data_IF_431748456581
#
_entry.id   IF_431748456581
#
_cell.length_a   1.000
_cell.length_b   1.000
_cell.length_c   1.000
_cell.angle_alpha   90.00
_cell.angle_beta   90.00
_cell.angle_gamma   90.00
#
_symmetry.space_group_name_H-M   'P 1'
#
loop_
_entity.id
_entity.type
_entity.pdbx_description
1 polymer ?
#
# COMPACT_ATOMS: atom_id res chain seq x y z
N UNK A 1 7.32 5.77 9.01
CA UNK A 1 7.32 5.95 7.18
C UNK A 1 7.16 7.17 7.18
N UNK A 2 7.84 7.85 6.62
CA UNK A 2 7.53 9.82 6.61
C UNK A 2 7.62 9.92 4.76
N UNK A 3 7.49 11.30 4.28
CA UNK A 3 7.36 11.73 3.05
C UNK A 3 8.56 11.63 2.06
N UNK A 4 9.49 10.93 2.61
CA UNK A 4 10.51 10.69 1.51
C UNK A 4 10.50 9.07 2.02
N UNK A 5 11.83 8.37 1.26
CA UNK A 5 12.36 8.51 0.21
C UNK A 5 11.60 8.24 -1.30
N UNK A 6 12.27 8.91 -2.33
CA UNK A 6 11.91 8.55 -3.46
C UNK A 6 12.77 7.35 -4.04
N UNK A 7 12.51 7.49 -5.52
CA UNK A 7 13.77 6.25 -6.06
C UNK A 7 12.92 4.91 -6.10
N UNK A 8 14.05 3.83 -5.54
CA UNK A 8 13.98 2.49 -5.53
C UNK A 8 12.55 2.14 -4.02
N UNK A 9 12.57 2.98 -3.29
CA UNK A 9 11.46 2.83 -1.98
C UNK A 9 10.19 2.81 -2.68
N UNK A 10 9.43 1.56 -1.91
CA UNK A 10 8.09 1.87 -2.29
C UNK A 10 7.47 3.26 -1.36
N UNK A 11 6.47 3.67 -2.73
CA UNK A 11 5.99 4.89 -1.71
C UNK A 11 4.06 4.78 -2.39
N UNK A 12 3.81 5.55 -1.57
CA UNK A 12 2.05 6.08 -2.14
C UNK A 12 1.67 7.82 -3.02
N UNK A 13 2.77 7.99 -3.73
CA UNK A 13 2.67 9.23 -4.59
C UNK A 13 2.16 8.82 -5.80
N UNK A 14 1.12 10.08 -6.42
CA UNK A 14 0.51 9.76 -7.01
C UNK A 14 0.68 9.21 -8.53
N UNK A 15 1.93 9.80 -8.71
CA UNK A 15 2.89 9.31 -10.11
C UNK A 15 3.49 7.90 -10.08
N UNK A 16 3.34 7.09 -8.99
CA UNK A 16 3.72 5.82 -8.79
C UNK A 16 3.09 5.14 -9.26
N UNK A 17 3.51 3.57 -10.03
CA UNK A 17 2.35 2.16 -10.16
C UNK A 17 1.72 1.85 -8.91
N UNK A 18 0.45 1.65 -9.02
CA UNK A 18 -0.27 1.12 -7.86
C UNK A 18 0.52 -0.04 -6.95
N UNK A 19 1.02 -0.94 -7.70
CA UNK A 19 2.19 -1.79 -6.82
C UNK A 19 2.87 -1.91 -6.17
N UNK A 20 3.48 0.06 -6.05
CA UNK A 20 4.49 0.49 -5.49
C UNK A 20 3.44 0.75 -3.87
N UNK A 21 1.94 1.29 -3.93
CA UNK A 21 1.50 0.61 -2.83
C UNK A 21 1.38 -0.92 -2.02
N UNK A 22 0.74 -1.66 -3.00
CA UNK A 22 0.32 -2.59 -2.66
C UNK A 22 1.67 -3.23 -2.11
N UNK A 23 3.04 -3.39 -2.62
CA UNK A 23 4.19 -4.25 -2.15
C UNK A 23 4.42 -4.19 -0.84
N UNK A 24 4.35 -3.12 -0.39
CA UNK A 24 4.88 -2.57 1.36
C UNK A 24 4.20 -3.63 2.12
N UNK A 25 3.16 -4.01 1.90
CA UNK A 25 2.54 -5.91 2.93
C UNK A 25 3.66 -6.62 2.48
N UNK A 26 3.81 -7.02 1.46
CA UNK A 26 4.87 -7.96 0.97
C UNK A 26 6.61 -7.88 1.71
N UNK A 27 6.37 -6.51 1.63
CA UNK A 27 8.07 -6.36 2.13
C UNK A 27 7.73 -5.80 3.84
N UNK A 28 6.90 -5.57 4.70
CA UNK A 28 6.61 -5.97 6.38
C UNK A 28 6.73 -7.67 6.60
N UNK A 29 6.21 -8.42 5.59
CA UNK A 29 5.98 -9.57 6.05
C UNK A 29 7.35 -10.21 5.72
N UNK A 30 8.37 -10.14 4.78
CA UNK A 30 8.60 -10.49 4.36
C UNK A 30 10.25 -10.06 5.47
N UNK A 31 10.11 -9.08 5.81
CA UNK A 31 11.33 -8.65 6.67
C UNK A 31 10.77 -8.42 8.33
N UNK A 32 9.72 -9.67 8.75
CA UNK A 32 9.08 -9.45 9.83
C UNK A 32 8.48 -8.42 10.54
N UNK A 33 8.38 -6.94 10.38
CA UNK A 33 7.56 -6.11 10.21
C UNK A 33 5.86 -6.16 10.63
N UNK A 34 5.58 -5.90 12.13
CA UNK A 34 4.55 -6.43 11.93
C UNK A 34 3.58 -5.30 11.87
N UNK A 35 3.65 -4.38 10.86
CA UNK A 35 2.85 -2.83 11.05
C UNK A 35 3.86 -1.95 10.14
N UNK A 36 3.29 -0.82 9.32
CA UNK A 36 4.05 0.26 9.51
C UNK A 36 2.85 1.49 9.80
N UNK A 37 3.46 2.83 10.21
CA UNK A 37 2.60 4.00 10.39
C UNK A 37 2.85 4.71 8.77
N UNK A 38 1.82 5.35 8.78
CA UNK A 38 1.74 6.69 7.15
C UNK A 38 1.74 7.48 7.86
N UNK A 39 2.05 9.12 8.04
CA UNK A 39 1.95 10.20 8.60
C UNK A 39 0.69 11.07 8.19
N UNK A 40 0.29 10.70 6.80
CA UNK A 40 -0.87 11.34 6.09
C UNK A 40 -1.87 10.78 5.59
N UNK A 41 -3.08 10.58 6.25
CA UNK A 41 -4.09 9.89 5.38
C UNK A 41 -5.11 10.90 5.26
N UNK A 42 -5.51 12.45 5.42
CA UNK A 42 -6.13 13.20 5.03
C UNK A 42 -5.46 14.71 5.09
N UNK A 43 -4.31 14.86 5.26
CA UNK A 43 -3.74 15.80 5.30
C UNK A 43 -3.33 16.91 4.11
N UNK A 44 -4.60 17.69 4.32
CA UNK A 44 -4.95 18.59 2.87
C UNK A 44 -3.92 19.77 3.16
N UNK A 45 -3.18 19.84 3.90
CA UNK A 45 -2.45 20.73 4.29
C UNK A 45 -2.96 22.59 4.63
N UNK A 46 -2.48 23.00 4.49
CA UNK A 46 -2.47 24.88 4.84
C UNK A 46 -2.70 25.83 3.90
N UNK A 47 -3.25 26.42 3.95
CA UNK A 47 -2.88 27.86 2.61
C UNK A 47 -2.11 28.36 3.20
N UNK A 48 -1.14 28.88 2.63
CA UNK A 48 0.06 29.56 3.42
C UNK A 48 -0.54 31.00 3.47
N UNK A 49 -1.26 31.65 2.59
CA UNK A 49 -2.42 33.51 2.76
C UNK A 49 -2.84 33.12 3.48
N UNK A 50 -4.08 31.74 4.13
CA UNK A 50 -5.21 31.69 5.14
C UNK A 50 -4.57 30.33 6.27
N UNK A 51 -3.99 30.58 7.09
CA UNK A 51 -3.50 29.86 7.99
C UNK A 51 -5.05 28.87 8.57
N UNK A 52 -5.66 29.05 8.44
CA UNK A 52 -7.21 28.63 9.12
C UNK A 52 -8.36 28.08 7.43
N UNK A 53 -7.91 28.37 6.65
CA UNK A 53 -8.08 27.75 5.34
C UNK A 53 -7.71 25.94 5.07
N UNK A 54 -8.12 25.27 4.68
CA UNK A 54 -7.41 24.10 4.49
C UNK A 54 -6.98 24.03 2.51
N UNK A 55 -6.50 24.02 1.85
CA UNK A 55 -5.40 23.45 0.55
C UNK A 55 -6.88 22.50 0.37
N UNK A 56 -7.32 22.81 -0.79
CA UNK A 56 -8.15 21.62 -1.81
C UNK A 56 -7.20 21.02 -2.90
N UNK A 57 -6.85 19.42 -2.01
CA UNK A 57 -6.57 18.75 -2.66
C UNK A 57 -6.21 18.15 -3.91
N UNK A 58 -7.62 18.82 -4.75
CA UNK A 58 -8.29 18.73 -6.12
C UNK A 58 -7.43 19.54 -7.02
N UNK A 59 -7.28 20.50 -6.28
CA UNK A 59 -6.77 21.88 -7.07
C UNK A 59 -4.97 21.56 -7.02
N UNK A 60 -4.54 21.11 -5.99
CA UNK A 60 -3.04 21.24 -5.29
C UNK A 60 -2.61 20.02 -4.36
N UNK A 61 -2.45 18.63 -5.27
CA UNK A 61 -1.83 17.51 -4.72
C UNK A 61 -0.79 17.52 -3.93
N UNK A 62 -0.22 18.20 -3.71
CA UNK A 62 1.20 18.48 -3.03
C UNK A 62 1.08 19.36 -1.96
N UNK A 63 0.48 19.64 -1.46
CA UNK A 63 -0.04 20.29 -0.41
C UNK A 63 1.10 21.24 -0.29
N UNK A 64 1.60 22.12 -1.28
CA UNK A 64 2.60 22.82 -1.32
C UNK A 64 3.94 22.30 -0.92
N UNK A 65 4.23 21.41 -0.33
CA UNK A 65 5.66 20.91 -0.02
C UNK A 65 5.96 19.24 -0.31
N UNK A 66 4.97 18.66 -0.36
CA UNK A 66 5.08 16.85 -0.43
C UNK A 66 4.83 16.56 -2.07
N UNK A 67 5.84 15.37 -2.56
CA UNK A 67 5.22 14.33 -3.79
C UNK A 67 4.04 14.12 -3.83
N UNK A 68 3.46 14.32 -4.89
CA UNK A 68 1.81 14.30 -4.93
C UNK A 68 1.20 12.93 -4.53
N UNK A 69 0.26 13.63 -3.16
CA UNK A 69 -0.67 12.22 -2.65
C UNK A 69 0.10 11.73 -1.59
N UNK A 70 1.30 12.02 -1.54
CA UNK A 70 2.18 11.61 -0.27
C UNK A 70 0.96 11.74 1.52
N UNK A 71 0.77 13.69 1.69
CA UNK A 71 -0.07 13.54 2.44
C UNK A 71 -1.47 13.23 2.74
N UNK A 72 -2.04 12.55 1.63
CA UNK A 72 -3.65 12.69 1.88
C UNK A 72 -3.54 11.07 0.82
N UNK A 73 -4.71 9.75 1.21
CA UNK A 73 -4.93 8.86 0.83
C UNK A 73 -6.30 8.85 0.13
N UNK A 74 -7.50 9.98 1.28
CA UNK A 74 -8.45 10.21 1.17
C UNK A 74 -8.72 11.37 0.67
N UNK A 75 -9.39 12.02 0.04
CA UNK A 75 -10.12 13.29 -0.34
C UNK A 75 -11.18 13.93 -0.12
N UNK A 76 -11.55 15.23 0.57
CA UNK A 76 -12.49 16.10 1.01
C UNK A 76 -13.49 16.18 -0.47
N UNK A 77 -14.94 15.90 0.36
CA UNK A 77 -16.34 16.38 -1.16
C UNK A 77 -15.57 16.85 -2.33
N UNK A 78 -15.42 17.04 -3.33
CA UNK A 78 -15.40 18.02 -4.00
C UNK A 78 -16.12 19.37 -4.39
N UNK A 79 -17.62 19.30 -4.07
CA UNK A 79 -18.31 20.22 -4.18
C UNK A 79 -19.62 20.09 -2.79
N UNK A 80 -20.18 21.11 -2.65
CA UNK A 80 -21.39 21.58 -1.67
C UNK A 80 -22.30 20.63 -1.46
N UNK A 81 -22.60 19.74 -2.69
CA UNK A 81 -23.68 19.13 -3.13
C UNK A 81 -23.07 17.78 -2.25
N UNK A 82 -22.04 17.54 -2.62
CA UNK A 82 -21.83 16.42 -1.11
C UNK A 82 -21.77 16.55 0.34
N UNK A 83 -22.30 15.33 1.13
CA UNK A 83 -22.66 15.60 2.64
C UNK A 83 -21.10 16.07 3.03
N UNK A 84 -20.72 17.09 3.79
CA UNK A 84 -19.68 16.74 4.90
C UNK A 84 -19.62 16.61 5.56
N UNK A 85 -19.92 15.32 5.67
CA UNK A 85 -19.48 14.24 6.96
C UNK A 85 -18.55 13.12 6.06
N UNK A 86 -18.44 13.16 4.42
CA UNK A 86 -17.98 12.11 3.38
C UNK A 86 -17.22 11.97 3.06
N UNK A 87 -15.95 11.66 2.97
CA UNK A 87 -14.88 11.55 2.45
C UNK A 87 -14.58 10.59 0.90
N UNK A 88 -13.59 10.92 -0.13
CA UNK A 88 -13.33 10.33 -1.19
C UNK A 88 -12.67 9.42 -0.96
N UNK A 89 -12.80 8.32 -0.74
CA UNK A 89 -11.74 7.27 -1.20
C UNK A 89 -10.54 7.57 -2.80
N UNK A 90 -9.32 7.05 -2.25
CA UNK A 90 -9.03 7.02 -3.67
C UNK A 90 -8.42 5.74 -4.10
N UNK A 91 -8.50 5.42 -5.35
CA UNK A 91 -7.36 4.39 -5.51
C UNK A 91 -6.24 3.74 -5.01
N UNK A 92 -5.67 4.74 -4.48
CA UNK A 92 -4.53 3.91 -3.78
C UNK A 92 -4.57 3.83 -2.26
N UNK A 93 -6.04 4.04 -1.87
CA UNK A 93 -6.37 3.82 -0.35
C UNK A 93 -7.26 2.17 -0.93
N UNK A 94 -7.63 1.83 -1.59
CA UNK A 94 -8.22 0.60 -2.10
C UNK A 94 -7.48 -0.40 -2.47
N UNK A 95 -6.05 0.10 -2.60
CA UNK A 95 -4.53 -0.57 -3.30
C UNK A 95 -4.25 -0.99 -2.00
N UNK A 96 -4.10 0.05 -0.54
CA UNK A 96 -4.07 -0.33 0.79
C UNK A 96 -4.74 -1.24 1.47
N UNK A 97 -5.72 -1.36 1.18
CA UNK A 97 -6.77 -2.70 1.31
C UNK A 97 -6.34 -3.97 1.21
N UNK A 98 -5.82 -3.73 -0.34
CA UNK A 98 -5.61 -4.75 -1.34
C UNK A 98 -4.29 -5.37 -0.75
N UNK A 99 -3.44 -4.51 -0.24
CA UNK A 99 -2.13 -5.08 0.45
C UNK A 99 -2.37 -5.40 1.52
N UNK A 100 -3.04 -5.02 2.99
CA UNK A 100 -3.81 -5.71 3.93
C UNK A 100 -4.41 -7.17 3.58
N UNK A 101 -4.86 -7.30 2.81
CA UNK A 101 -5.43 -8.67 2.39
C UNK A 101 -3.75 -9.47 1.63
N UNK A 102 -3.18 -9.26 1.03
CA UNK A 102 -2.02 -10.12 1.12
C UNK A 102 -1.35 -10.54 1.72
N UNK A 103 -0.77 -9.16 2.91
CA UNK A 103 -0.41 -9.87 4.37
C UNK A 103 -1.07 -10.70 4.54
N UNK A 104 -2.22 -10.94 5.18
CA UNK A 104 -3.03 -12.06 5.41
C UNK A 104 -2.94 -13.05 4.66
N UNK A 105 -3.30 -13.41 3.18
CA UNK A 105 -3.00 -14.31 2.79
C UNK A 105 -0.91 -15.11 2.95
N UNK A 106 -0.09 -13.82 3.08
CA UNK A 106 1.28 -14.40 3.79
C UNK A 106 1.25 -15.20 4.86
N UNK A 107 0.58 -14.62 6.00
CA UNK A 107 0.31 -14.79 7.48
C UNK A 107 -0.23 -16.39 7.38
N UNK A 108 -1.59 -16.80 6.81
CA UNK A 108 -2.02 -17.33 7.16
C UNK A 108 -1.74 -18.72 6.00
N UNK A 109 -0.86 -18.61 4.77
CA UNK A 109 0.04 -19.30 4.10
C UNK A 109 1.41 -20.25 5.13
N UNK A 110 2.23 -18.90 5.67
CA UNK A 110 3.07 -19.15 6.72
C UNK A 110 2.55 -19.94 7.83
N UNK A 111 1.43 -19.72 8.66
CA UNK A 111 0.85 -20.53 9.59
C UNK A 111 0.65 -21.97 8.79
N UNK A 112 0.49 -22.72 7.59
CA UNK A 112 0.03 -23.53 6.91
C UNK A 112 1.35 -24.52 6.59
N UNK A 113 3.03 -23.29 6.41
CA UNK A 113 3.91 -24.18 6.41
C UNK A 113 4.88 -24.21 7.14
N UNK A 114 4.56 -23.90 8.71
CA UNK A 114 4.92 -23.47 10.10
C UNK A 114 4.23 -25.05 10.76
N UNK A 115 2.81 -25.73 10.10
CA UNK A 115 2.41 -26.93 10.08
C UNK A 115 3.18 -28.00 9.68
N UNK A 116 3.93 -28.13 9.18
CA UNK A 116 4.22 -28.78 7.94
C UNK A 116 3.84 -29.15 6.56
N UNK A 117 2.95 -28.12 5.85
CA UNK A 117 3.06 -28.21 4.25
C UNK A 117 4.48 -27.63 3.30
N UNK A 118 4.40 -29.02 2.61
CA UNK A 118 6.02 -28.21 2.16
C UNK A 118 5.30 -27.07 0.88
N UNK A 119 4.01 -27.46 0.15
CA UNK A 119 4.18 -26.58 -0.73
C UNK A 119 4.09 -25.00 -0.59
N UNK A 120 2.89 -24.43 0.69
CA UNK A 120 2.84 -23.42 1.75
C UNK A 120 4.22 -23.13 1.66
N UNK A 121 5.31 -23.77 2.15
CA UNK A 121 6.94 -23.43 2.19
C UNK A 121 7.47 -23.07 1.40
N UNK A 122 7.46 -24.05 -0.15
CA UNK A 122 7.78 -23.83 -1.23
C UNK A 122 7.11 -22.13 -1.51
N UNK A 123 6.35 -22.01 -1.68
CA UNK A 123 5.37 -20.65 -2.40
C UNK A 123 5.92 -19.24 -1.45
N UNK A 124 6.28 -19.25 -0.20
CA UNK A 124 6.82 -18.34 0.33
C UNK A 124 8.12 -18.35 0.04
N UNK A 125 8.79 -19.94 -0.11
CA UNK A 125 10.22 -19.35 -0.27
C UNK A 125 10.16 -18.74 -1.55
N UNK A 126 9.34 -18.93 -2.62
CA UNK A 126 9.44 -18.52 -4.13
C UNK A 126 9.32 -16.90 -4.24
N UNK A 127 8.12 -16.37 -3.14
CA UNK A 127 7.89 -15.49 -3.39
C UNK A 127 8.92 -14.16 -2.74
N UNK A 128 9.11 -15.07 -1.26
CA UNK A 128 10.56 -14.13 -1.24
C UNK A 128 11.85 -13.88 -2.15
N UNK A 129 12.18 -14.62 -2.94
CA UNK A 129 13.24 -14.91 -4.13
C UNK A 129 12.69 -13.73 -4.85
N UNK A 130 11.31 -13.75 -5.60
CA UNK A 130 10.94 -13.58 -6.89
C UNK A 130 10.30 -12.31 -6.79
N UNK A 131 9.53 -12.02 -5.70
CA UNK A 131 8.61 -10.37 -5.58
C UNK A 131 9.64 -9.43 -4.14
N UNK A 132 10.04 -9.77 -3.25
CA UNK A 132 10.52 -9.39 -2.39
C UNK A 132 12.37 -9.46 -2.01
N UNK A 133 13.61 -9.59 -3.07
CA UNK A 133 14.20 -10.33 -2.54
C UNK A 133 14.89 -8.72 -1.77
N UNK A 134 15.04 -8.08 -1.68
CA UNK A 134 15.29 -6.96 -0.72
C UNK A 134 13.95 -5.54 -0.70
N UNK A 135 14.57 -4.94 0.58
CA UNK A 135 14.02 -3.58 0.57
C UNK A 135 13.52 -2.93 -0.64
N UNK A 136 14.64 -3.02 -1.19
CA UNK A 136 14.64 -1.96 -2.47
C UNK A 136 14.50 -2.63 -3.95
N UNK A 137 14.96 -4.46 -3.73
CA UNK A 137 14.89 -5.41 -5.26
C UNK A 137 13.46 -6.15 -5.01
N UNK A 138 12.16 -5.08 -5.03
CA UNK A 138 10.77 -5.94 -5.47
C UNK A 138 10.84 -5.64 -6.20
N UNK A 139 9.69 -6.55 -7.16
CA UNK A 139 9.19 -6.86 -8.56
C UNK A 139 8.56 -5.62 -8.71
N UNK A 140 7.78 -5.55 -9.76
CA UNK A 140 7.03 -4.02 -10.40
C UNK A 140 5.95 -4.98 -11.40
N UNK A 141 6.15 -6.14 -11.55
CA UNK A 141 5.04 -6.78 -12.34
C UNK A 141 4.05 -7.06 -11.09
N UNK A 142 2.75 -6.69 -12.16
CA UNK A 142 1.20 -6.67 -11.16
C UNK A 142 1.20 -8.10 -11.27
N UNK A 143 1.27 -8.93 -12.49
CA UNK A 143 0.77 -10.16 -12.74
C UNK A 143 1.74 -11.29 -11.77
N UNK A 144 2.96 -11.42 -11.85
CA UNK A 144 3.61 -12.01 -10.93
C UNK A 144 2.97 -12.06 -9.69
N UNK A 145 3.01 -10.81 -8.99
CA UNK A 145 2.23 -10.50 -7.53
C UNK A 145 1.13 -11.11 -7.47
N UNK A 146 0.07 -11.39 -8.51
CA UNK A 146 -1.58 -11.90 -8.48
C UNK A 146 -1.26 -13.04 -8.60
N UNK A 147 -0.74 -13.86 -8.96
CA UNK A 147 -0.13 -15.32 -9.39
C UNK A 147 0.68 -15.86 -7.88
N UNK A 148 1.35 -15.39 -7.23
CA UNK A 148 1.70 -15.98 -5.76
C UNK A 148 0.25 -15.49 -5.08
N UNK A 149 -0.46 -14.61 -5.33
CA UNK A 149 -1.57 -14.60 -4.27
C UNK A 149 -2.69 -15.61 -4.78
N UNK A 150 -2.75 -15.80 -5.75
CA UNK A 150 -3.55 -16.69 -6.42
C UNK A 150 -3.22 -18.08 -5.76
N UNK A 151 -1.87 -18.76 -5.90
CA UNK A 151 -1.68 -20.10 -5.59
C UNK A 151 -1.45 -20.06 -3.91
N UNK A 152 -1.15 -18.93 -3.00
CA UNK A 152 -1.82 -18.84 -1.82
C UNK A 152 -3.04 -18.93 -0.97
N UNK A 153 -4.04 -18.29 -2.14
CA UNK A 153 -4.98 -18.78 -2.31
C UNK A 153 -6.24 -20.04 -2.38
N UNK A 154 -5.74 -20.90 -3.55
CA UNK A 154 -5.84 -22.24 -3.67
C UNK A 154 -5.74 -23.13 -2.34
N UNK A 155 -3.91 -23.10 -2.17
CA UNK A 155 -3.46 -23.73 -0.99
C UNK A 155 -4.17 -23.46 0.40
N UNK A 156 -5.03 -22.63 0.68
CA UNK A 156 -5.63 -22.06 1.57
C UNK A 156 -7.04 -22.43 1.63
N UNK A 157 -7.78 -22.72 0.33
CA UNK A 157 -8.96 -23.24 0.44
C UNK A 157 -9.11 -24.91 0.24
N UNK A 158 -8.14 -25.39 0.41
CA UNK A 158 -7.99 -26.64 0.73
C UNK A 158 -7.79 -27.46 -0.88
N UNK A 159 -7.04 -26.89 -1.96
CA UNK A 159 -6.91 -27.25 -3.23
C UNK A 159 -7.82 -27.30 -4.01
#
# INVERSE_FOLDING_TARGET
YCCGPTGPWPNRFIDYKLIRVRIFAWICFQMGIPGFLHWGYNQWGTNPKNRKSVLNPWDDAHGHRWPGGDPQVVYPPRDETMTRNEVIGSIRWEIIREAMEDFEYLRMTKKLADSGNAEAKAVLEEAAAEVVPSWTGHTRDERLLESFRERMGRLLSGG
#
